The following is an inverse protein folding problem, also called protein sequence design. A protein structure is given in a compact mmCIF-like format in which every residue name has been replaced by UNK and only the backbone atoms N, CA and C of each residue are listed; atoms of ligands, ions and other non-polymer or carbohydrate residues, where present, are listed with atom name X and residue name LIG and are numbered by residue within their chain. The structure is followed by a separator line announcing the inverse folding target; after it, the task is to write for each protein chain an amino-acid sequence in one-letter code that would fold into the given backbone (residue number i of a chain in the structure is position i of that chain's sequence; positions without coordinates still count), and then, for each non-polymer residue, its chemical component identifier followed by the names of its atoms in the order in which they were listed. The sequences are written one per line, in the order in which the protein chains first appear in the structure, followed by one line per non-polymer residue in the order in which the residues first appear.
data_IF_666126763166
#
_entry.id   IF_666126763166
#
_cell.length_a   1.000
_cell.length_b   1.000
_cell.length_c   1.000
_cell.angle_alpha   90.00
_cell.angle_beta   90.00
_cell.angle_gamma   90.00
#
_symmetry.space_group_name_H-M   'P 1'
#
loop_
_entity.id
_entity.type
_entity.pdbx_description
1 polymer ?
#
# COMPACT_ATOMS: atom_id res chain seq x y z
N UNK A 1 -18.88 19.36 7.93
CA UNK A 1 -19.87 18.11 7.83
C UNK A 1 -20.19 17.85 6.47
N UNK A 2 -19.84 17.10 5.79
CA UNK A 2 -20.35 16.38 4.35
C UNK A 2 -22.40 16.30 4.08
N UNK A 3 -22.45 16.75 3.43
CA UNK A 3 -24.04 16.29 2.74
C UNK A 3 -24.52 15.33 2.10
N UNK A 4 -23.67 14.51 2.11
CA UNK A 4 -23.00 13.17 1.68
C UNK A 4 -24.28 12.36 1.87
N UNK A 5 -25.41 11.73 0.87
CA UNK A 5 -26.51 10.33 1.03
C UNK A 5 -26.05 8.89 0.19
N UNK A 6 -25.44 7.69 1.51
CA UNK A 6 -25.13 6.52 1.23
C UNK A 6 -25.16 5.83 -0.36
N UNK A 7 -26.30 6.36 -1.08
CA UNK A 7 -26.50 5.48 -2.09
C UNK A 7 -25.33 6.14 -3.74
N UNK A 8 -24.31 6.82 -3.02
CA UNK A 8 -23.39 7.48 -4.46
C UNK A 8 -21.81 6.60 -3.80
N UNK A 9 -21.90 5.67 -3.21
CA UNK A 9 -20.14 5.36 -2.61
C UNK A 9 -19.52 5.12 -3.65
N UNK A 10 -19.76 4.62 -4.50
CA UNK A 10 -18.99 4.14 -6.16
C UNK A 10 -18.80 5.85 -6.24
N UNK A 11 -18.76 6.71 -6.47
CA UNK A 11 -18.57 7.91 -6.72
C UNK A 11 -17.47 8.26 -6.16
N UNK A 12 -17.77 8.61 -4.48
CA UNK A 12 -16.52 8.56 -3.42
C UNK A 12 -15.52 8.17 -3.07
N UNK A 13 -15.88 6.67 -3.44
CA UNK A 13 -15.11 5.67 -3.17
C UNK A 13 -13.26 6.10 -4.79
N UNK A 14 -13.89 6.44 -5.98
CA UNK A 14 -13.33 6.53 -7.06
C UNK A 14 -12.52 8.10 -6.56
N UNK A 15 -13.28 8.93 -6.31
CA UNK A 15 -12.49 9.91 -5.92
C UNK A 15 -11.60 9.87 -4.59
N UNK A 16 -11.74 9.07 -4.12
CA UNK A 16 -10.61 8.91 -2.86
C UNK A 16 -9.61 8.23 -3.58
N UNK A 17 -9.58 7.04 -4.35
CA UNK A 17 -8.72 6.71 -5.08
C UNK A 17 -7.67 7.06 -5.86
N UNK A 18 -8.45 8.17 -6.57
CA UNK A 18 -7.24 9.42 -7.27
C UNK A 18 -7.03 10.39 -7.02
N UNK A 19 -7.12 10.62 -5.37
CA UNK A 19 -6.74 11.30 -4.86
C UNK A 19 -5.28 10.80 -3.92
N UNK A 20 -5.82 9.59 -3.86
CA UNK A 20 -4.98 8.76 -2.45
C UNK A 20 -3.82 8.54 -3.81
N UNK A 21 -4.09 8.51 -5.55
CA UNK A 21 -3.22 8.29 -6.19
C UNK A 21 -2.15 9.39 -6.72
N UNK A 22 -2.80 10.59 -6.35
CA UNK A 22 -2.19 11.54 -6.91
C UNK A 22 -1.14 11.83 -5.39
N UNK A 23 -1.64 12.04 -4.68
CA UNK A 23 -0.93 12.20 -3.32
C UNK A 23 0.34 11.35 -3.01
N UNK A 24 0.09 9.95 -3.39
CA UNK A 24 1.47 9.05 -2.94
C UNK A 24 2.39 9.72 -4.19
N UNK A 25 1.77 9.79 -5.49
CA UNK A 25 3.07 9.70 -6.85
C UNK A 25 3.88 11.42 -6.40
N UNK A 26 3.37 12.30 -5.60
CA UNK A 26 3.48 13.27 -5.32
C UNK A 26 3.47 13.74 -3.87
N UNK A 27 4.47 13.04 -2.84
CA UNK A 27 5.09 13.09 -1.81
C UNK A 27 5.38 14.76 -1.52
N UNK A 28 4.89 15.39 -0.60
CA UNK A 28 5.45 16.64 0.00
C UNK A 28 6.80 16.33 0.60
N UNK A 29 7.88 17.15 -0.08
CA UNK A 29 9.55 16.79 -0.41
C UNK A 29 10.12 16.95 1.11
N UNK A 30 9.63 18.19 1.96
CA UNK A 30 10.20 18.21 3.32
C UNK A 30 9.64 16.98 3.96
N UNK A 31 8.34 16.64 4.52
CA UNK A 31 7.97 15.58 5.13
C UNK A 31 8.76 14.10 4.58
N UNK A 32 8.95 14.24 3.28
CA UNK A 32 10.50 12.94 2.85
C UNK A 32 11.53 12.88 3.33
N UNK A 33 12.30 14.45 3.39
CA UNK A 33 13.32 14.91 4.05
C UNK A 33 13.46 15.05 5.57
N UNK A 34 12.60 14.57 5.75
CA UNK A 34 12.67 14.77 7.63
C UNK A 34 12.60 15.90 8.01
N UNK A 35 12.67 16.91 7.42
CA UNK A 35 12.19 18.34 8.24
C UNK A 35 11.11 18.45 9.15
N UNK A 36 10.25 17.61 8.57
CA UNK A 36 9.35 17.96 9.82
C UNK A 36 8.79 16.50 10.37
N UNK A 37 9.31 16.39 11.48
CA UNK A 37 9.52 15.13 12.18
C UNK A 37 7.84 14.66 13.30
N UNK A 38 7.04 15.48 13.75
CA UNK A 38 6.12 15.67 14.27
C UNK A 38 4.66 14.92 13.56
N UNK A 39 4.94 15.73 12.28
CA UNK A 39 4.13 15.07 11.04
C UNK A 39 2.96 16.18 11.58
N UNK A 40 1.59 15.59 10.75
CA UNK A 40 0.12 16.73 11.00
C UNK A 40 -0.76 16.32 10.33
N UNK A 41 -1.70 16.69 10.27
CA UNK A 41 -2.81 16.21 9.45
C UNK A 41 -3.39 17.57 8.69
N UNK A 42 -3.81 16.99 7.46
CA UNK A 42 -4.12 18.34 6.40
C UNK A 42 -6.02 18.23 6.11
N UNK A 43 -6.97 19.14 6.54
CA UNK A 43 -8.46 18.87 6.32
C UNK A 43 -8.33 19.73 4.75
N UNK A 44 -8.88 18.64 3.84
CA UNK A 44 -9.25 19.91 2.56
C UNK A 44 -10.72 19.67 2.08
N UNK A 45 -11.38 20.38 2.40
CA UNK A 45 -12.85 20.62 1.81
C UNK A 45 -13.17 21.23 0.78
N UNK A 46 -13.37 20.35 0.01
CA UNK A 46 -13.65 20.85 -1.50
C UNK A 46 -15.12 20.85 -2.06
N UNK A 47 -15.71 22.19 -2.50
CA UNK A 47 -17.07 21.93 -2.82
C UNK A 47 -17.09 21.69 -4.62
N UNK A 48 -17.92 21.06 -4.85
CA UNK A 48 -17.89 20.46 -6.28
C UNK A 48 -19.45 21.01 -7.17
N UNK A 49 -19.68 21.58 -7.91
CA UNK A 49 -20.41 21.65 -8.65
C UNK A 49 -21.38 20.58 -9.34
N UNK A 50 -22.12 20.38 -10.14
CA UNK A 50 -23.10 19.33 -10.87
C UNK A 50 -22.15 18.87 -11.56
N UNK A 51 -21.12 20.30 -12.58
CA UNK A 51 -20.58 19.57 -13.66
C UNK A 51 -18.78 18.48 -13.67
N UNK A 52 -19.41 18.53 -11.85
CA UNK A 52 -18.02 18.02 -11.59
C UNK A 52 -16.25 18.87 -11.35
N UNK A 53 -16.55 19.84 -11.70
CA UNK A 53 -15.71 20.95 -11.56
C UNK A 53 -15.95 21.61 -9.97
N UNK A 54 -14.59 21.27 -9.22
CA UNK A 54 -14.85 22.12 -7.57
C UNK A 54 -14.32 23.30 -8.02
N UNK A 55 -15.22 24.17 -7.25
CA UNK A 55 -15.68 25.38 -7.24
C UNK A 55 -14.93 26.35 -6.33
N UNK A 56 -14.75 25.71 -5.04
CA UNK A 56 -14.31 26.61 -4.24
C UNK A 56 -13.32 25.23 -3.11
N UNK A 57 -12.44 25.82 -2.10
CA UNK A 57 -12.00 25.16 -1.52
C UNK A 57 -11.25 25.82 -0.29
N UNK A 58 -11.77 24.33 0.95
CA UNK A 58 -10.98 25.10 2.34
C UNK A 58 -9.85 24.22 2.57
N UNK A 59 -8.62 24.43 2.81
CA UNK A 59 -7.81 23.44 3.85
C UNK A 59 -7.37 24.52 5.11
N UNK A 60 -7.74 23.23 5.99
CA UNK A 60 -7.28 23.53 7.39
C UNK A 60 -6.04 22.30 8.10
N UNK A 61 -5.38 23.05 8.77
CA UNK A 61 -4.06 21.79 9.20
C UNK A 61 -4.58 22.05 10.62
N UNK A 62 -3.74 20.70 11.19
CA UNK A 62 -3.68 20.59 12.79
C UNK A 62 -2.35 20.06 12.79
N UNK A 63 -1.29 20.30 13.92
CA UNK A 63 0.38 19.98 13.81
C UNK A 63 1.14 20.65 13.14
N UNK A 64 2.27 19.85 13.30
CA UNK A 64 3.65 20.74 12.51
C UNK A 64 3.53 20.76 11.01
N UNK A 65 2.83 20.97 10.52
CA UNK A 65 2.47 21.18 8.84
C UNK A 65 3.18 22.30 8.51
N UNK A 66 3.95 22.07 6.81
CA UNK A 66 4.55 23.05 6.60
C UNK A 66 3.19 23.74 5.04
N UNK A 67 3.61 24.43 4.63
CA UNK A 67 3.24 24.94 3.43
C UNK A 67 3.22 24.55 2.47
N UNK A 68 4.18 23.35 2.27
CA UNK A 68 4.23 22.41 1.00
C UNK A 68 3.65 21.08 1.42
N UNK A 69 3.52 20.82 2.33
CA UNK A 69 2.13 19.38 2.69
C UNK A 69 0.73 20.18 2.38
N UNK A 70 0.49 21.40 2.91
CA UNK A 70 -0.86 22.18 2.43
C UNK A 70 -0.99 21.91 0.93
N UNK A 71 0.15 22.47 0.06
CA UNK A 71 -0.21 22.74 -0.73
C UNK A 71 -0.43 21.11 -1.90
N UNK A 72 0.19 20.27 -1.46
CA UNK A 72 0.63 18.74 -1.82
C UNK A 72 -1.03 18.31 -1.42
N UNK A 73 -1.47 18.69 -0.15
CA UNK A 73 -3.11 17.95 -0.44
C UNK A 73 -4.31 18.18 -0.95
N UNK A 74 -3.89 19.97 -1.07
CA UNK A 74 -4.88 20.80 -1.81
C UNK A 74 -4.40 20.27 -3.69
N UNK A 75 -3.60 19.81 -3.70
CA UNK A 75 -3.29 20.21 -5.33
C UNK A 75 -3.70 18.12 -5.67
N UNK A 76 -3.78 17.37 -4.90
CA UNK A 76 -4.03 16.14 -4.74
C UNK A 76 -5.73 16.24 -5.00
N UNK A 77 -6.24 17.23 -4.13
CA UNK A 77 -7.68 17.00 -4.18
C UNK A 77 -8.51 18.11 -5.74
N UNK A 78 -7.49 18.67 -6.23
CA UNK A 78 -8.05 19.72 -7.21
C UNK A 78 -7.93 19.23 -8.37
N UNK A 79 -6.62 18.58 -8.91
CA UNK A 79 -6.28 18.46 -9.98
C UNK A 79 -6.57 17.01 -10.43
N UNK A 80 -7.46 16.35 -9.62
CA UNK A 80 -8.01 14.95 -9.44
C UNK A 80 -9.19 15.35 -10.75
N UNK A 81 -9.25 15.19 -11.87
CA UNK A 81 -10.35 15.46 -13.25
C UNK A 81 -11.80 14.28 -12.35
N UNK A 82 -12.76 14.74 -12.32
CA UNK A 82 -13.96 14.15 -11.45
C UNK A 82 -15.08 14.23 -12.79
N UNK A 83 -15.63 13.11 -12.82
CA UNK A 83 -16.87 12.70 -13.75
C UNK A 83 -18.13 13.91 -12.89
N UNK A 84 -18.89 14.00 -13.72
CA UNK A 84 -20.17 14.64 -13.42
C UNK A 84 -20.95 14.22 -12.21
N UNK A 85 -21.61 15.22 -11.35
CA UNK A 85 -22.01 14.32 -10.39
C UNK A 85 -23.59 13.67 -10.75
N UNK A 86 -23.98 12.41 -10.34
CA UNK A 86 -25.55 11.94 -10.34
C UNK A 86 -26.51 12.54 -10.68
N UNK A 87 -27.17 12.36 -11.83
CA UNK A 87 -28.69 12.95 -11.97
C UNK A 87 -29.49 13.36 -10.60
N UNK A 88 -29.75 11.77 -10.25
CA UNK A 88 -30.47 11.88 -9.16
C UNK A 88 -30.04 12.66 -7.45
N UNK A 89 -28.80 13.09 -7.97
CA UNK A 89 -27.87 13.57 -6.58
C UNK A 89 -28.95 15.29 -6.02
N UNK A 90 -29.11 15.36 -4.92
CA UNK A 90 -30.53 16.20 -4.35
C UNK A 90 -29.92 17.54 -4.31
N UNK A 91 -29.25 17.90 -3.90
CA UNK A 91 -28.20 18.93 -3.72
C UNK A 91 -27.78 19.52 -5.37
N UNK A 92 -27.19 21.26 -5.03
CA UNK A 92 -26.96 21.66 -6.03
C UNK A 92 -25.13 21.28 -6.36
N UNK A 93 -24.49 21.65 -5.22
CA UNK A 93 -23.35 21.28 -4.78
C UNK A 93 -22.98 19.99 -3.80
N UNK A 94 -21.58 19.08 -4.04
CA UNK A 94 -21.26 18.36 -3.21
C UNK A 94 -19.96 18.63 -2.21
N UNK A 95 -20.55 19.38 -1.23
CA UNK A 95 -18.83 19.10 0.08
C UNK A 95 -18.30 18.07 0.44
N UNK A 96 -17.48 17.65 0.67
CA UNK A 96 -16.73 16.69 0.46
C UNK A 96 -14.77 17.34 1.03
N UNK A 97 -14.68 16.57 2.35
CA UNK A 97 -13.69 16.98 2.79
C UNK A 97 -12.84 15.66 3.44
N UNK A 98 -11.18 16.00 2.10
CA UNK A 98 -10.29 14.86 2.91
C UNK A 98 -9.64 15.18 3.79
N UNK A 99 -9.39 14.12 4.68
CA UNK A 99 -8.03 14.04 5.73
C UNK A 99 -6.67 13.26 4.99
N UNK A 100 -6.03 13.99 4.74
CA UNK A 100 -4.31 13.49 4.96
C UNK A 100 -3.73 13.40 5.86
N UNK A 101 -3.11 12.30 6.39
CA UNK A 101 -2.47 12.04 7.61
C UNK A 101 -1.14 12.05 7.02
N UNK A 102 -0.42 12.84 7.56
CA UNK A 102 1.10 12.54 7.68
C UNK A 102 1.50 12.50 9.08
N UNK A 103 2.03 10.95 9.06
CA UNK A 103 2.24 10.61 10.66
C UNK A 103 3.82 10.83 11.26
N UNK A 104 3.90 10.85 12.51
CA UNK A 104 4.96 11.75 12.87
C UNK A 104 6.09 10.41 12.44
N UNK A 105 7.44 10.98 12.16
CA UNK A 105 8.59 10.00 11.78
C UNK A 105 9.73 9.83 13.03
N UNK A 106 9.07 9.45 14.21
CA UNK A 106 10.12 9.53 15.05
C UNK A 106 11.37 8.68 14.94
N UNK A 107 11.24 7.58 13.58
CA UNK A 107 12.58 7.39 13.52
C UNK A 107 13.80 8.31 13.00
N UNK A 108 13.13 9.42 12.65
CA UNK A 108 14.37 10.27 12.21
C UNK A 108 14.12 11.26 13.73
N UNK A 109 13.73 11.16 13.87
CA UNK A 109 13.56 12.34 14.90
C UNK A 109 14.47 11.81 16.65
N UNK A 110 14.30 10.75 16.69
CA UNK A 110 15.31 9.82 17.49
C UNK A 110 16.75 10.00 17.44
N UNK A 111 16.98 10.11 15.64
CA UNK A 111 18.88 10.16 15.50
C UNK A 111 19.09 11.88 15.94
N UNK A 112 18.34 12.39 15.48
CA UNK A 112 18.66 13.49 16.01
C UNK A 112 18.94 14.36 17.57
N UNK A 113 17.73 13.43 17.98
CA UNK A 113 17.67 13.83 19.84
C UNK A 113 18.96 12.41 20.23
N UNK A 114 19.20 11.59 20.02
CA UNK A 114 20.13 10.80 20.85
C UNK A 114 21.53 11.68 20.31
N UNK A 115 21.79 11.83 19.32
CA UNK A 115 23.14 13.05 19.09
C UNK A 115 23.12 13.44 19.91
N UNK A 116 22.28 14.57 20.35
CA UNK A 116 22.19 15.61 21.18
C UNK A 116 22.45 15.17 22.96
N UNK A 117 21.23 14.26 22.87
CA UNK A 117 21.87 13.20 24.59
C UNK A 117 23.12 12.57 24.41
N UNK A 118 23.32 12.28 23.41
CA UNK A 118 24.87 11.43 23.97
C UNK A 118 25.64 12.29 24.38
N UNK A 119 25.94 13.51 23.87
CA UNK A 119 26.91 14.58 24.29
C UNK A 119 26.47 15.00 25.87
N UNK A 120 25.29 14.84 26.07
CA UNK A 120 24.66 15.48 27.52
C UNK A 120 24.76 14.14 28.35
N UNK A 121 24.75 13.01 27.92
CA UNK A 121 24.67 12.32 28.90
C UNK A 121 26.35 11.36 29.06
N UNK A 122 27.38 11.75 28.61
CA UNK A 122 28.88 11.71 29.07
C UNK A 122 29.70 13.08 29.60
N UNK A 123 28.27 13.39 30.48
CA UNK A 123 28.94 14.40 31.40
C UNK A 123 28.37 14.00 32.77
N UNK A 124 26.99 13.34 32.81
CA UNK A 124 26.36 13.43 34.50
C UNK A 124 26.30 11.73 35.47
N UNK A 125 27.08 10.75 34.58
CA UNK A 125 26.91 9.54 35.29
C UNK A 125 28.25 9.13 35.91
N UNK A 126 28.27 9.67 37.25
CA UNK A 126 28.58 9.73 38.19
C UNK A 126 27.33 8.71 39.16
N UNK A 127 27.56 7.80 39.69
CA UNK A 127 26.54 7.32 40.64
C UNK A 127 24.74 6.79 40.55
N UNK A 128 25.54 5.39 40.38
CA UNK A 128 24.93 4.04 41.03
C UNK A 128 23.45 3.68 41.70
N UNK A 129 22.97 2.74 40.82
CA UNK A 129 21.89 1.60 41.23
C UNK A 129 20.31 1.67 41.80
N UNK A 130 19.57 1.33 41.44
CA UNK A 130 18.34 1.10 42.34
C UNK A 130 17.18 0.34 41.53
N UNK A 131 17.05 -1.16 41.41
CA UNK A 131 15.49 -1.35 40.43
C UNK A 131 14.94 -1.71 41.93
N UNK A 132 13.54 -1.14 42.16
CA UNK A 132 12.01 -1.90 42.31
C UNK A 132 11.23 -1.01 42.87
N UNK A 133 11.25 0.28 41.94
CA UNK A 133 9.45 1.08 42.45
C UNK A 133 9.49 1.43 40.59
N UNK A 134 9.32 0.89 40.13
CA UNK A 134 8.28 0.94 38.28
C UNK A 134 7.35 1.21 39.37
N UNK A 135 6.42 2.60 39.12
CA UNK A 135 5.12 2.89 39.17
C UNK A 135 4.35 2.76 38.22
N UNK A 136 2.85 2.43 38.70
CA UNK A 136 1.89 2.03 37.90
C UNK A 136 1.87 2.92 36.83
N UNK A 137 2.12 3.42 36.57
CA UNK A 137 2.18 4.18 34.97
C UNK A 137 3.09 3.51 33.81
N UNK A 138 4.62 3.89 34.52
CA UNK A 138 5.40 2.79 33.97
C UNK A 138 5.35 1.59 33.63
N UNK A 139 4.75 0.98 34.49
CA UNK A 139 4.14 -0.53 33.91
C UNK A 139 3.00 -0.36 33.19
N UNK A 140 2.23 0.76 32.82
CA UNK A 140 0.69 0.91 32.08
C UNK A 140 1.52 1.43 30.30
N UNK A 141 2.87 2.18 30.90
CA UNK A 141 3.54 2.71 29.14
C UNK A 141 3.92 1.25 28.81
N UNK A 142 5.06 0.45 29.62
CA UNK A 142 5.98 -0.83 29.23
C UNK A 142 4.29 -1.89 28.16
N UNK A 143 3.26 -2.30 28.88
CA UNK A 143 2.04 -3.30 28.75
C UNK A 143 1.81 -2.14 27.58
N UNK A 144 1.43 -0.72 27.04
CA UNK A 144 1.03 0.29 26.12
C UNK A 144 2.15 0.02 24.85
N UNK A 145 3.09 0.31 25.44
CA UNK A 145 4.71 0.05 24.30
C UNK A 145 5.27 -1.77 23.79
N UNK A 146 4.78 -2.59 24.67
CA UNK A 146 4.52 -3.83 24.09
C UNK A 146 3.23 -4.36 23.03
N UNK A 147 2.45 -3.65 23.54
CA UNK A 147 1.09 -3.59 22.72
C UNK A 147 0.82 -2.99 21.46
N UNK A 148 1.83 -1.79 21.53
CA UNK A 148 1.91 -1.20 20.09
C UNK A 148 2.95 -2.10 19.09
N UNK A 149 4.27 -2.09 20.06
CA UNK A 149 5.01 -3.05 19.41
C UNK A 149 4.56 -4.50 18.96
N UNK A 150 3.38 -5.24 19.51
CA UNK A 150 3.03 -6.15 18.71
C UNK A 150 2.05 -5.93 17.48
N UNK A 151 1.45 -5.14 17.62
CA UNK A 151 0.52 -4.60 16.13
C UNK A 151 1.60 -4.36 15.34
N UNK A 152 2.81 -3.37 15.59
CA UNK A 152 3.98 -3.00 14.73
C UNK A 152 4.60 -4.06 13.85
N UNK A 153 5.23 -5.11 14.63
CA UNK A 153 5.57 -6.70 14.51
C UNK A 153 4.61 -7.48 13.59
N UNK A 154 3.21 -7.48 13.83
CA UNK A 154 2.13 -7.41 13.16
C UNK A 154 2.12 -7.65 11.33
N UNK A 155 1.95 -6.07 11.47
CA UNK A 155 1.97 -5.13 10.77
C UNK A 155 3.34 -5.33 9.79
N UNK A 156 4.74 -5.41 10.02
CA UNK A 156 6.16 -5.57 9.54
C UNK A 156 5.95 -7.10 8.97
N UNK A 157 5.64 -7.79 9.60
CA UNK A 157 5.90 -9.20 9.04
C UNK A 157 4.47 -9.34 7.56
N UNK A 158 3.09 -8.96 7.85
CA UNK A 158 2.33 -8.54 7.07
C UNK A 158 2.93 -7.98 5.71
N UNK A 159 3.29 -6.85 5.92
CA UNK A 159 4.30 -6.61 4.43
C UNK A 159 5.54 -7.42 3.80
N UNK A 160 6.31 -7.70 4.97
CA UNK A 160 7.00 -8.64 4.57
C UNK A 160 6.79 -9.82 3.66
N UNK A 161 6.06 -10.25 4.06
CA UNK A 161 4.70 -11.38 3.48
C UNK A 161 4.06 -11.13 2.08
N UNK A 162 3.73 -9.59 1.80
CA UNK A 162 3.35 -9.44 0.46
C UNK A 162 4.31 -9.30 0.23
N UNK A 163 5.24 -8.40 0.26
CA UNK A 163 6.63 -8.24 -0.66
C UNK A 163 7.82 -9.59 -1.00
N UNK A 164 7.22 -10.28 -0.07
CA UNK A 164 8.01 -11.72 -0.48
C UNK A 164 7.25 -12.58 -1.80
N UNK A 165 5.71 -11.97 -1.76
CA UNK A 165 4.78 -12.71 -2.55
C UNK A 165 4.77 -12.34 -3.71
N UNK A 166 5.09 -10.68 -4.15
CA UNK A 166 5.28 -10.06 -5.10
C UNK A 166 6.65 -10.12 -5.71
N UNK A 167 7.61 -10.40 -4.98
CA UNK A 167 9.04 -10.65 -5.35
C UNK A 167 8.65 -12.10 -6.15
N UNK A 168 8.45 -13.43 -5.63
CA UNK A 168 7.92 -14.45 -6.46
C UNK A 168 6.95 -14.47 -7.06
N UNK A 169 6.07 -13.83 -7.40
CA UNK A 169 5.53 -13.97 -8.41
C UNK A 169 5.89 -13.43 -9.76
N UNK A 170 6.84 -12.26 -9.21
CA UNK A 170 7.55 -11.63 -10.99
C UNK A 170 8.76 -12.59 -10.53
N UNK A 171 9.29 -13.76 -10.07
CA UNK A 171 10.25 -14.59 -10.57
C UNK A 171 9.88 -15.80 -11.33
N UNK A 172 8.56 -15.96 -10.54
CA UNK A 172 7.16 -16.94 -11.75
C UNK A 172 7.10 -16.47 -12.77
N UNK A 173 7.18 -15.28 -13.08
CA UNK A 173 6.34 -14.59 -14.28
C UNK A 173 7.68 -14.76 -15.42
N UNK A 174 8.66 -14.38 -14.60
CA UNK A 174 10.64 -14.07 -15.89
C UNK A 174 10.73 -15.52 -15.68
N UNK A 175 10.35 -16.65 -15.09
CA UNK A 175 10.78 -17.82 -15.57
C UNK A 175 9.45 -18.82 -16.39
N UNK A 176 8.50 -18.48 -16.21
CA UNK A 176 7.65 -18.94 -17.41
C UNK A 176 7.84 -18.23 -18.61
N UNK A 177 7.68 -16.89 -18.87
CA UNK A 177 8.15 -15.96 -20.07
C UNK A 177 9.20 -16.50 -20.63
N UNK A 178 10.62 -16.81 -20.32
CA UNK A 178 11.16 -17.53 -20.82
C UNK A 178 11.47 -18.38 -21.60
N UNK A 179 10.71 -19.09 -21.00
CA UNK A 179 10.21 -20.31 -21.55
C UNK A 179 9.10 -20.74 -22.34
N UNK A 180 8.54 -19.67 -22.85
CA UNK A 180 6.99 -19.54 -23.42
C UNK A 180 7.37 -19.08 -24.16
N UNK A 181 8.34 -19.75 -25.02
CA UNK A 181 9.00 -19.72 -26.95
C UNK A 181 7.88 -20.03 -27.69
N UNK A 182 6.40 -19.92 -28.13
CA UNK A 182 5.41 -20.27 -29.12
C UNK A 182 6.64 -19.68 -30.47
N UNK A 183 6.77 -20.97 -31.44
CA UNK A 183 7.31 -20.83 -33.11
C UNK A 183 6.22 -20.10 -33.68
N UNK A 184 4.76 -19.84 -33.24
CA UNK A 184 3.85 -20.02 -33.63
C UNK A 184 3.27 -18.36 -33.47
N UNK A 185 3.29 -17.23 -34.01
CA UNK A 185 2.06 -16.28 -33.81
C UNK A 185 0.54 -16.44 -33.26
N UNK A 186 0.36 -15.97 -32.03
CA UNK A 186 -1.39 -16.77 -31.39
C UNK A 186 -1.98 -14.70 -31.74
N UNK A 187 -3.11 -14.92 -31.62
CA UNK A 187 -3.88 -13.99 -31.74
C UNK A 187 -3.83 -13.43 -30.82
N UNK A 188 -3.94 -11.97 -30.21
CA UNK A 188 -4.32 -11.30 -28.93
C UNK A 188 -4.87 -11.61 -28.20
N UNK A 189 -6.48 -11.82 -28.73
CA UNK A 189 -7.14 -11.83 -27.66
C UNK A 189 -7.41 -13.71 -27.28
N UNK A 190 -6.71 -13.89 -27.29
CA UNK A 190 -6.55 -15.41 -26.72
C UNK A 190 -6.09 -15.35 -25.04
N UNK A 191 -6.64 -15.60 -24.64
CA UNK A 191 -6.62 -15.67 -22.89
C UNK A 191 -6.59 -17.43 -22.33
N UNK A 192 -6.10 -17.28 -21.28
CA UNK A 192 -5.94 -19.04 -20.57
C UNK A 192 -5.48 -18.48 -19.52
N UNK A 193 -6.55 -19.34 -18.27
CA UNK A 193 -6.15 -19.02 -16.95
C UNK A 193 -6.05 -20.53 -16.37
N UNK A 194 -4.94 -20.22 -15.66
CA UNK A 194 -4.34 -21.62 -15.08
C UNK A 194 -4.06 -21.65 -13.84
N UNK A 195 -4.73 -22.25 -12.61
CA UNK A 195 -4.42 -22.34 -11.34
C UNK A 195 -3.12 -23.62 -11.09
N UNK A 196 -2.07 -23.00 -10.46
CA UNK A 196 -0.98 -24.20 -10.19
C UNK A 196 -0.55 -24.30 -8.99
N UNK A 197 -0.45 -25.52 -8.38
CA UNK A 197 -0.09 -25.63 -6.78
C UNK A 197 1.27 -25.59 -7.19
N UNK A 198 1.84 -25.17 -6.09
CA UNK A 198 3.52 -25.31 -6.02
C UNK A 198 4.24 -25.62 -4.99
N UNK A 199 4.90 -26.91 -4.86
CA UNK A 199 5.39 -27.32 -3.26
C UNK A 199 6.72 -26.34 -3.06
N UNK A 200 6.75 -26.74 -1.47
CA UNK A 200 7.94 -26.05 -1.07
C UNK A 200 9.60 -25.69 -1.59
N UNK A 201 9.97 -26.68 -2.56
CA UNK A 201 10.81 -27.10 -3.60
C UNK A 201 10.72 -26.08 -5.04
N UNK A 202 9.55 -25.95 -5.35
CA UNK A 202 8.83 -25.00 -6.56
C UNK A 202 8.75 -25.71 -7.55
N UNK A 203 8.13 -27.20 -7.10
CA UNK A 203 7.10 -28.47 -8.12
C UNK A 203 5.61 -27.57 -7.96
N UNK A 204 5.40 -28.43 -9.60
CA UNK A 204 4.61 -27.99 -9.83
C UNK A 204 3.74 -29.41 -9.31
N UNK A 205 2.73 -29.23 -7.99
CA UNK A 205 2.08 -30.79 -7.83
C UNK A 205 0.61 -30.69 -8.37
N UNK A 206 0.16 -29.63 -8.55
CA UNK A 206 -0.95 -29.38 -9.48
C UNK A 206 -1.32 -28.62 -10.01
N UNK A 207 -2.73 -28.81 -11.31
CA UNK A 207 -2.84 -27.62 -12.04
C UNK A 207 -4.32 -28.15 -12.87
N UNK A 208 -4.72 -27.05 -12.58
CA UNK A 208 -6.16 -26.89 -12.45
C UNK A 208 -6.73 -25.44 -13.86
N UNK A 209 -6.62 -26.04 -14.77
CA UNK A 209 -6.98 -25.03 -15.94
C UNK A 209 -8.73 -24.67 -15.45
N UNK A 210 -8.52 -23.31 -15.41
CA UNK A 210 -10.10 -22.39 -14.79
C UNK A 210 -10.75 -21.84 -16.07
N UNK A 211 -9.90 -21.68 -17.02
CA UNK A 211 -10.75 -21.43 -18.62
C UNK A 211 -9.67 -21.79 -19.46
N UNK A 212 -10.00 -23.13 -20.07
CA UNK A 212 -9.50 -24.08 -21.07
C UNK A 212 -8.89 -23.02 -22.43
N UNK A 213 -9.60 -21.52 -22.66
CA UNK A 213 -8.79 -21.18 -23.55
C UNK A 213 -9.91 -21.06 -25.15
N UNK A 214 -9.87 -20.53 -25.55
CA UNK A 214 -11.06 -20.89 -27.06
C UNK A 214 -9.75 -21.34 -28.42
N UNK A 215 -8.69 -21.54 -28.27
CA UNK A 215 -7.31 -22.16 -28.79
C UNK A 215 -6.60 -23.40 -28.22
N UNK A 216 -6.92 -24.76 -28.86
CA UNK A 216 -6.29 -25.88 -28.40
C UNK A 216 -4.86 -26.03 -28.58
N UNK A 217 -4.38 -25.06 -29.68
CA UNK A 217 -2.78 -24.97 -29.96
C UNK A 217 -2.27 -23.79 -28.88
N UNK A 218 -2.72 -23.32 -28.52
CA UNK A 218 -2.62 -21.74 -27.54
C UNK A 218 -2.26 -22.39 -26.25
N UNK A 219 -3.22 -23.07 -26.09
CA UNK A 219 -3.34 -23.96 -24.72
C UNK A 219 -2.12 -24.90 -24.82
N UNK A 220 -2.07 -25.75 -25.62
CA UNK A 220 -0.50 -26.82 -25.33
C UNK A 220 0.59 -26.27 -25.88
N UNK A 221 0.78 -24.88 -26.31
CA UNK A 221 1.96 -24.06 -26.40
C UNK A 221 2.14 -23.47 -24.73
N UNK A 222 1.58 -22.88 -24.11
CA UNK A 222 1.00 -22.92 -22.65
C UNK A 222 1.84 -23.94 -21.87
N UNK A 223 1.00 -25.15 -21.81
CA UNK A 223 1.52 -26.42 -21.08
C UNK A 223 2.75 -26.28 -21.44
N UNK A 224 3.55 -26.50 -22.59
CA UNK A 224 4.32 -26.54 -23.34
C UNK A 224 5.76 -26.24 -22.21
N UNK A 225 5.24 -24.52 -21.97
CA UNK A 225 6.04 -23.73 -21.81
C UNK A 225 5.99 -23.70 -20.29
N UNK A 226 5.03 -24.08 -19.38
CA UNK A 226 4.97 -24.71 -17.80
C UNK A 226 5.60 -25.91 -17.26
N UNK A 227 5.66 -27.28 -18.54
CA UNK A 227 5.90 -28.05 -18.29
C UNK A 227 7.89 -28.23 -18.45
N UNK A 228 8.71 -27.24 -19.03
CA UNK A 228 9.68 -26.65 -19.16
C UNK A 228 10.17 -25.63 -18.32
N UNK A 229 9.85 -25.16 -17.32
CA UNK A 229 9.65 -23.84 -16.42
C UNK A 229 9.82 -24.89 -14.96
N UNK A 230 11.33 -23.94 -14.15
CA UNK A 230 11.43 -24.63 -13.12
C UNK A 230 11.47 -23.69 -12.32
N UNK A 231 10.27 -23.83 -11.18
CA UNK A 231 10.22 -22.57 -10.07
C UNK A 231 11.75 -23.01 -9.01
N UNK A 232 12.19 -21.76 -8.92
CA UNK A 232 12.78 -22.23 -7.64
C UNK A 232 12.36 -22.51 -6.29
N UNK A 233 12.91 -22.74 -5.13
CA UNK A 233 12.31 -22.90 -4.04
C UNK A 233 11.31 -21.90 -3.23
N UNK A 234 10.12 -22.35 -2.62
CA UNK A 234 9.46 -21.21 -2.16
C UNK A 234 9.61 -20.73 -0.97
N UNK A 235 9.81 -19.41 -0.92
CA UNK A 235 10.40 -18.26 0.25
C UNK A 235 10.07 -18.91 1.60
N UNK A 236 11.11 -18.33 2.60
CA UNK A 236 10.52 -19.27 4.16
C UNK A 236 9.53 -18.81 4.61
N UNK A 237 9.50 -17.28 4.17
CA UNK A 237 8.03 -17.12 4.44
C UNK A 237 6.86 -17.29 4.18
N UNK A 238 6.78 -17.65 2.44
CA UNK A 238 5.43 -18.44 2.22
C UNK A 238 5.65 -19.83 2.46
N UNK A 239 6.40 -20.70 3.51
CA UNK A 239 6.47 -21.99 3.24
C UNK A 239 5.50 -22.58 4.23
N UNK A 240 4.50 -21.60 4.95
CA UNK A 240 3.47 -22.01 5.80
C UNK A 240 2.41 -22.23 4.89
N UNK A 241 2.34 -21.67 4.11
CA UNK A 241 1.02 -21.66 2.79
C UNK A 241 1.13 -22.99 1.56
N UNK A 242 2.48 -23.73 1.77
CA UNK A 242 2.45 -24.87 0.72
C UNK A 242 1.50 -25.74 1.03
N UNK A 243 0.87 -26.38 -0.17
CA UNK A 243 1.35 -26.21 -1.28
C UNK A 243 0.58 -24.89 -1.71
N UNK A 244 1.29 -23.90 -2.36
CA UNK A 244 1.29 -22.39 -2.68
C UNK A 244 0.39 -22.32 -4.10
N UNK A 245 -0.66 -21.80 -3.92
CA UNK A 245 -1.30 -21.49 -5.10
C UNK A 245 -1.16 -20.27 -5.85
N UNK A 246 -0.70 -20.67 -7.11
CA UNK A 246 -1.02 -19.33 -8.05
C UNK A 246 -1.97 -18.97 -8.99
N UNK A 247 -2.39 -18.07 -9.09
CA UNK A 247 -3.47 -17.99 -10.79
C UNK A 247 -2.75 -17.25 -11.51
N UNK A 248 -2.54 -17.85 -12.52
CA UNK A 248 -2.10 -17.23 -13.71
C UNK A 248 -2.93 -17.27 -14.78
N UNK A 249 -2.57 -15.94 -15.71
CA UNK A 249 -3.66 -15.10 -16.53
C UNK A 249 -2.44 -15.57 -17.75
N UNK A 250 -2.14 -15.99 -19.03
CA UNK A 250 -1.52 -16.13 -20.14
C UNK A 250 -2.22 -15.38 -21.30
N UNK A 251 -1.71 -14.24 -21.87
CA UNK A 251 -1.90 -13.99 -22.74
C UNK A 251 -0.80 -14.30 -23.73
N UNK A 252 -0.93 -14.11 -25.43
CA UNK A 252 0.35 -14.45 -26.31
C UNK A 252 0.95 -13.23 -26.04
#
# INVERSE_FOLDING_TARGET
LSNYDWNYKSYIERWSQLVYYHWRNHPPQDYLSGSKTEGGEVFVQATVERSGIVSSYQVNSRGEISDIMREAAKEATILVPLPPLPEAFPDEELKVEFRFDHPPMHHLAESNTNQVKEVSLLQDNNSVEGNDSLSKMAKKLIKRHRTTSKMAKKLIKKLRLELSRSSFHEELRQEFSSHFRPHQRFDPSLELKIELSIDRFGKVVEQKLTQPGKSVKFQLAVLNGLSQARFGDLPKSLRSEAPYSVRLRVIP
#
